data_IF_523896461769
#
_entry.id   IF_523896461769
#
_cell.length_a   1.000
_cell.length_b   1.000
_cell.length_c   1.000
_cell.angle_alpha   90.00
_cell.angle_beta   90.00
_cell.angle_gamma   90.00
#
_symmetry.space_group_name_H-M   'P 1'
#
loop_
_entity.id
_entity.type
_entity.pdbx_description
1 polymer ?
#
# COMPACT_ATOMS: atom_id res chain seq x y z
N UNK A 1 10.52 27.81 65.79
CA UNK A 1 9.22 27.15 64.99
C UNK A 1 8.65 26.76 64.41
N UNK A 2 9.11 25.44 64.58
CA UNK A 2 9.52 24.49 63.89
C UNK A 2 8.09 23.60 62.87
N UNK A 3 7.34 24.61 61.28
CA UNK A 3 6.28 24.54 60.85
C UNK A 3 5.89 22.85 60.90
N UNK A 4 4.86 22.55 61.07
CA UNK A 4 4.50 20.83 60.69
C UNK A 4 4.17 21.03 59.21
N UNK A 5 4.33 20.58 58.22
CA UNK A 5 4.29 20.23 57.26
C UNK A 5 3.31 18.66 57.05
N UNK A 6 2.02 19.14 56.86
CA UNK A 6 0.65 17.90 57.04
C UNK A 6 1.35 16.86 55.96
N UNK A 7 1.43 15.62 56.57
CA UNK A 7 1.35 14.79 55.52
C UNK A 7 1.07 14.45 54.00
N UNK A 8 -0.54 15.19 53.74
CA UNK A 8 -1.34 15.60 52.86
C UNK A 8 -1.01 16.25 52.19
N UNK A 9 0.07 17.30 52.06
CA UNK A 9 0.66 18.37 51.43
C UNK A 9 2.04 17.51 50.49
N UNK A 10 2.93 16.14 51.38
CA UNK A 10 3.42 15.77 50.84
C UNK A 10 3.12 14.82 49.65
N UNK A 11 1.79 14.03 49.79
CA UNK A 11 1.42 13.31 48.91
C UNK A 11 0.95 13.98 47.95
N UNK A 12 0.23 14.77 47.80
CA UNK A 12 0.08 15.88 46.73
C UNK A 12 0.67 16.33 45.90
N UNK A 13 2.23 16.37 46.26
CA UNK A 13 3.59 16.82 45.28
C UNK A 13 4.26 15.24 44.89
N UNK A 14 4.20 14.36 45.49
CA UNK A 14 3.95 12.94 44.78
C UNK A 14 3.21 12.49 43.58
N UNK A 15 1.93 13.03 44.11
CA UNK A 15 0.93 12.70 43.08
C UNK A 15 1.08 13.69 41.73
N UNK A 16 1.92 14.68 41.81
CA UNK A 16 1.94 15.43 40.87
C UNK A 16 3.15 15.60 40.24
N UNK A 17 4.35 15.01 41.10
CA UNK A 17 5.64 14.65 40.56
C UNK A 17 5.25 13.29 39.62
N UNK A 18 5.08 12.32 40.12
CA UNK A 18 4.91 11.02 38.88
C UNK A 18 3.71 11.05 38.36
N UNK A 19 2.92 12.30 37.48
CA UNK A 19 1.86 12.84 36.28
C UNK A 19 2.71 13.56 35.67
N UNK A 20 3.90 14.12 35.57
CA UNK A 20 4.88 14.77 34.81
C UNK A 20 5.83 13.40 34.44
N UNK A 21 6.46 12.73 34.99
CA UNK A 21 7.21 11.54 34.84
C UNK A 21 6.60 10.87 33.27
N UNK A 22 5.76 10.34 33.41
CA UNK A 22 4.94 9.47 32.84
C UNK A 22 4.61 9.89 31.14
N UNK A 23 3.95 11.33 30.98
CA UNK A 23 3.83 11.79 29.97
C UNK A 23 5.42 12.11 29.12
N UNK A 24 6.16 11.99 29.31
CA UNK A 24 7.73 11.64 28.41
C UNK A 24 8.41 10.88 27.39
N UNK A 25 7.58 9.38 28.27
CA UNK A 25 7.80 8.26 27.12
C UNK A 25 6.92 7.91 26.14
N UNK A 26 5.96 8.00 25.55
CA UNK A 26 5.02 8.11 24.59
C UNK A 26 5.21 9.27 23.73
N UNK A 27 5.98 10.54 23.45
CA UNK A 27 6.12 11.11 22.35
C UNK A 27 6.78 10.50 21.58
N UNK A 28 6.04 10.06 19.87
CA UNK A 28 7.41 9.72 19.04
C UNK A 28 7.86 10.74 18.26
N UNK A 29 9.37 10.65 17.92
CA UNK A 29 9.72 12.18 16.90
C UNK A 29 8.92 11.66 15.44
N UNK A 30 8.95 12.60 15.11
CA UNK A 30 8.64 12.54 13.15
C UNK A 30 9.61 11.90 12.57
N UNK A 31 10.85 12.09 12.61
CA UNK A 31 11.63 11.14 12.02
C UNK A 31 11.81 9.58 12.22
N UNK A 32 11.02 8.89 12.85
CA UNK A 32 11.13 7.48 13.24
C UNK A 32 9.70 6.71 12.85
N UNK A 33 8.75 8.21 12.17
CA UNK A 33 7.21 8.06 11.16
C UNK A 33 7.37 8.47 9.83
N UNK A 34 8.50 9.04 9.32
CA UNK A 34 9.52 9.39 8.23
C UNK A 34 9.49 8.00 7.69
N UNK A 35 10.99 7.29 9.14
CA UNK A 35 11.48 5.82 8.90
C UNK A 35 10.89 4.72 8.03
N UNK A 36 9.32 4.76 9.02
CA UNK A 36 8.07 3.75 8.57
C UNK A 36 7.62 4.19 7.09
N UNK A 37 7.63 5.17 6.76
CA UNK A 37 6.72 5.74 5.57
C UNK A 37 7.77 4.92 4.93
N UNK A 38 9.23 5.80 4.54
CA UNK A 38 10.27 5.19 3.49
C UNK A 38 10.40 3.95 3.60
N UNK A 39 10.39 2.70 4.62
CA UNK A 39 10.40 1.39 4.52
C UNK A 39 9.27 0.99 3.82
N UNK A 40 8.01 1.31 3.97
CA UNK A 40 6.78 1.03 3.45
C UNK A 40 7.14 1.00 1.62
N UNK A 41 7.51 2.78 1.81
CA UNK A 41 7.56 2.88 0.13
C UNK A 41 8.23 1.79 -0.75
N UNK A 42 9.69 1.58 0.15
CA UNK A 42 10.91 0.86 -0.39
C UNK A 42 10.52 -0.47 -0.65
N UNK A 43 9.24 -1.04 0.32
CA UNK A 43 9.42 -2.72 0.23
C UNK A 43 9.07 -3.20 -0.71
N UNK A 44 9.63 -4.48 -1.14
CA UNK A 44 9.17 -5.28 -2.62
C UNK A 44 8.50 -6.26 -2.02
N UNK A 45 8.09 -7.11 -2.72
CA UNK A 45 8.33 -8.60 -2.66
C UNK A 45 9.10 -9.06 -3.19
N UNK A 46 9.37 -10.84 -3.16
CA UNK A 46 10.95 -11.76 -4.25
C UNK A 46 10.67 -11.19 -5.59
N UNK A 47 10.14 -10.32 -6.14
CA UNK A 47 10.45 -10.38 -7.70
C UNK A 47 10.61 -9.07 -7.98
N UNK A 48 10.95 -8.45 -6.52
CA UNK A 48 11.17 -7.12 -6.90
C UNK A 48 10.11 -5.98 -7.38
N UNK A 49 8.45 -6.62 -7.53
CA UNK A 49 7.97 -5.43 -7.53
C UNK A 49 7.55 -4.67 -6.03
N UNK A 50 7.44 -3.44 -6.30
CA UNK A 50 7.19 -2.47 -5.13
C UNK A 50 5.55 -2.76 -4.19
N UNK A 51 5.14 -2.63 -3.42
CA UNK A 51 4.10 -3.05 -2.64
C UNK A 51 3.09 -1.91 -2.44
N UNK A 52 3.87 -0.73 -2.30
CA UNK A 52 3.08 0.39 -1.75
C UNK A 52 2.35 1.13 -2.95
N UNK A 53 2.54 0.66 -4.30
CA UNK A 53 2.17 1.87 -5.44
C UNK A 53 0.06 2.01 -5.03
N UNK A 54 -0.49 1.20 -5.16
CA UNK A 54 -1.91 0.81 -4.53
C UNK A 54 -2.00 1.71 -3.66
N UNK A 55 -1.04 1.68 -2.34
CA UNK A 55 -1.53 2.39 -1.11
C UNK A 55 -1.52 3.87 -1.06
N UNK A 56 -0.61 4.79 -2.07
CA UNK A 56 0.39 5.79 -1.76
C UNK A 56 -0.56 6.86 -1.80
N UNK A 57 -1.83 6.87 -3.16
CA UNK A 57 -2.39 8.01 -3.28
C UNK A 57 -4.02 7.32 -3.67
N UNK A 58 -5.15 7.07 -2.90
CA UNK A 58 -6.60 7.06 -3.51
C UNK A 58 -6.86 8.47 -4.45
N UNK A 59 -7.98 7.88 -5.48
CA UNK A 59 -8.59 8.23 -6.10
C UNK A 59 -9.49 9.30 -5.43
N UNK A 60 -10.28 10.38 -5.92
CA UNK A 60 -10.93 11.13 -5.53
C UNK A 60 -12.18 10.46 -4.99
N UNK A 61 -13.40 10.88 -4.51
CA UNK A 61 -14.80 10.32 -4.52
C UNK A 61 -15.92 10.61 -5.79
N UNK A 62 -15.01 11.67 -6.74
CA UNK A 62 -16.13 11.77 -7.80
C UNK A 62 -15.34 10.95 -8.63
N UNK A 63 -14.26 10.35 -8.83
CA UNK A 63 -13.89 9.19 -9.27
C UNK A 63 -14.11 8.00 -8.93
N UNK A 64 -14.04 7.72 -7.87
CA UNK A 64 -13.97 6.70 -7.29
C UNK A 64 -15.05 6.44 -6.43
N UNK A 65 -16.78 6.80 -7.00
CA UNK A 65 -17.33 6.86 -5.89
C UNK A 65 -17.97 5.50 -5.19
N UNK A 66 -18.07 4.55 -5.32
CA UNK A 66 -18.19 3.24 -5.31
C UNK A 66 -16.94 2.77 -3.85
N UNK A 67 -15.99 3.16 -3.81
CA UNK A 67 -14.90 2.99 -3.09
C UNK A 67 -15.79 3.42 -1.51
N UNK A 68 -16.03 5.28 -1.95
CA UNK A 68 -16.36 5.66 -0.85
C UNK A 68 -18.00 5.49 -0.27
N UNK A 69 -18.71 4.84 -0.48
CA UNK A 69 -19.86 3.97 -0.11
C UNK A 69 -19.68 2.93 0.85
N UNK A 70 -18.51 1.88 0.55
CA UNK A 70 -18.10 1.24 0.81
C UNK A 70 -17.25 1.60 1.94
N UNK A 71 -16.17 2.23 1.88
CA UNK A 71 -14.84 2.73 2.69
C UNK A 71 -15.31 4.25 3.46
N UNK A 72 -15.92 3.65 4.85
CA UNK A 72 -16.38 5.27 5.68
C UNK A 72 -15.25 6.18 5.84
N UNK A 73 -14.21 5.58 5.77
CA UNK A 73 -12.76 6.40 6.94
C UNK A 73 -11.36 5.77 5.53
N UNK A 74 -11.46 6.76 4.46
CA UNK A 74 -11.09 6.59 3.55
C UNK A 74 -9.51 7.26 4.07
N UNK A 75 -8.15 6.14 3.89
CA UNK A 75 -7.26 7.00 3.90
C UNK A 75 -5.60 6.09 3.15
N UNK A 76 -4.88 6.83 2.90
CA UNK A 76 -3.70 6.47 1.83
C UNK A 76 -2.18 7.20 2.85
N UNK A 77 -1.30 6.16 2.49
CA UNK A 77 -0.21 6.88 2.63
C UNK A 77 0.37 8.43 2.70
N UNK A 78 -0.40 9.14 1.75
CA UNK A 78 0.04 10.48 1.19
C UNK A 78 -0.92 11.27 2.40
N UNK A 79 -1.85 11.13 2.67
CA UNK A 79 -2.65 11.78 4.03
C UNK A 79 -1.89 10.91 5.29
N UNK A 80 -1.09 10.15 5.45
CA UNK A 80 -0.73 9.72 6.39
C UNK A 80 0.68 10.71 6.60
N UNK A 81 1.16 10.94 5.56
CA UNK A 81 2.54 11.67 5.37
C UNK A 81 2.32 13.22 5.82
N UNK A 82 1.01 13.50 5.42
CA UNK A 82 0.88 14.58 5.46
C UNK A 82 0.50 14.89 7.26
N UNK A 83 0.02 14.47 7.44
CA UNK A 83 -0.30 14.07 9.42
C UNK A 83 0.94 14.18 10.11
N UNK A 84 1.81 13.44 9.38
CA UNK A 84 3.47 13.49 10.15
C UNK A 84 3.88 14.91 10.26
N UNK A 85 3.62 15.45 8.58
CA UNK A 85 4.71 16.55 8.34
C UNK A 85 3.92 18.16 9.31
N UNK A 86 2.49 17.65 9.10
CA UNK A 86 1.61 18.48 10.40
C UNK A 86 1.36 18.09 11.98
N UNK A 87 2.09 17.85 12.31
CA UNK A 87 2.44 16.89 13.60
C UNK A 87 1.17 16.69 14.22
N UNK A 88 0.12 16.12 13.68
CA UNK A 88 -0.80 15.90 14.24
C UNK A 88 -0.67 14.19 14.79
N UNK A 89 0.42 13.11 14.97
CA UNK A 89 0.87 12.54 15.51
C UNK A 89 1.56 12.65 16.66
N UNK A 90 1.49 12.65 18.06
CA UNK A 90 1.93 12.60 19.04
C UNK A 90 2.36 11.39 19.98
N UNK A 91 1.87 10.49 18.89
CA UNK A 91 2.20 9.07 20.03
C UNK A 91 1.92 7.83 18.64
N UNK A 92 2.99 6.56 18.61
CA UNK A 92 2.96 5.56 18.19
C UNK A 92 1.03 4.73 17.83
N UNK A 93 0.42 5.27 18.91
CA UNK A 93 -1.33 4.74 18.96
C UNK A 93 -1.95 5.43 17.57
N UNK A 94 -1.60 6.75 17.35
CA UNK A 94 -2.07 7.33 16.70
C UNK A 94 -1.83 7.52 15.22
N UNK A 95 -0.62 6.97 14.88
CA UNK A 95 0.12 6.74 13.70
C UNK A 95 -0.46 5.02 13.57
N UNK A 96 -0.22 4.34 14.38
CA UNK A 96 -0.87 2.90 14.24
C UNK A 96 -2.03 2.63 14.36
N UNK A 97 -3.22 3.39 14.09
CA UNK A 97 -4.29 3.64 13.87
C UNK A 97 -4.82 3.75 12.62
N UNK A 98 -3.81 4.57 12.19
CA UNK A 98 -4.34 5.16 10.74
C UNK A 98 -3.59 4.63 9.73
N UNK A 99 -2.35 3.85 10.15
CA UNK A 99 -1.74 2.68 9.39
C UNK A 99 -2.44 1.51 9.16
N UNK A 100 -2.91 1.11 10.67
CA UNK A 100 -3.90 -0.22 10.28
C UNK A 100 -5.02 -0.03 9.47
N UNK A 101 -5.64 1.10 9.61
CA UNK A 101 -7.07 1.58 9.08
C UNK A 101 -6.68 1.47 7.33
N UNK A 102 -5.63 2.16 7.03
CA UNK A 102 -5.13 1.62 5.89
C UNK A 102 -5.33 0.52 4.76
N UNK A 103 -4.41 -0.48 5.97
CA UNK A 103 -4.04 -1.68 5.50
C UNK A 103 -5.84 -2.42 5.32
N UNK A 104 -6.48 -2.17 6.64
CA UNK A 104 -7.62 -2.48 6.60
C UNK A 104 -8.87 -2.32 5.71
N UNK A 105 -8.69 -0.96 5.19
CA UNK A 105 -9.64 -0.15 3.94
C UNK A 105 -9.20 -1.23 3.18
N UNK A 106 -7.92 -1.60 2.70
CA UNK A 106 -7.77 -2.02 1.65
C UNK A 106 -8.03 -3.59 0.98
N UNK A 107 -7.88 -4.24 2.66
CA UNK A 107 -8.44 -5.92 2.35
C UNK A 107 -9.88 -5.85 2.58
N UNK A 108 -10.92 -4.49 2.93
CA UNK A 108 -12.19 -5.11 3.19
C UNK A 108 -12.91 -4.67 1.57
N UNK A 109 -12.55 -3.64 0.68
CA UNK A 109 -12.57 -3.40 -0.12
C UNK A 109 -12.13 -4.00 -1.22
N UNK A 110 -11.06 -4.99 -1.47
CA UNK A 110 -10.79 -5.67 -2.63
C UNK A 110 -10.71 -7.36 -1.67
N UNK A 111 -10.77 -8.43 -2.71
CA UNK A 111 -10.99 -9.75 -2.40
C UNK A 111 -10.43 -10.12 -1.78
N UNK A 112 -10.53 -11.08 -1.10
CA UNK A 112 -9.82 -12.05 -0.54
C UNK A 112 -9.14 -12.94 -0.95
N UNK A 113 -7.31 -12.49 -0.64
CA UNK A 113 -6.40 -13.30 -1.84
C UNK A 113 -6.15 -12.58 -3.21
N UNK A 114 -6.49 -11.44 -3.71
CA UNK A 114 -5.87 -10.67 -4.75
C UNK A 114 -5.03 -10.24 -3.94
N UNK A 115 -4.12 -9.62 -5.18
CA UNK A 115 -3.07 -8.94 -5.08
C UNK A 115 -2.40 -7.98 -3.83
N UNK A 116 -3.62 -6.60 -4.27
CA UNK A 116 -3.54 -5.80 -3.43
C UNK A 116 -4.01 -6.40 -1.23
N UNK A 117 -4.82 -7.21 -1.01
CA UNK A 117 -5.07 -7.86 0.22
C UNK A 117 -3.82 -8.55 0.38
N UNK A 118 -3.28 -9.22 -0.30
CA UNK A 118 -1.73 -10.03 0.27
C UNK A 118 -0.80 -8.58 0.49
N UNK A 119 -0.67 -7.50 -0.11
CA UNK A 119 0.33 -6.75 0.10
C UNK A 119 -0.09 -5.86 0.93
N UNK A 120 -1.18 -5.43 1.26
CA UNK A 120 -1.55 -5.01 2.71
C UNK A 120 -1.67 -5.62 3.64
N UNK A 121 -1.53 -7.09 3.45
CA UNK A 121 -1.46 -8.01 5.00
C UNK A 121 0.72 -7.80 5.01
N UNK A 122 1.50 -7.73 4.09
CA UNK A 122 2.69 -8.25 3.62
C UNK A 122 3.47 -6.52 4.85
N UNK A 123 2.66 -5.54 3.73
CA UNK A 123 3.15 -4.06 4.76
C UNK A 123 2.34 -3.89 6.09
N UNK A 124 1.64 -4.59 6.54
CA UNK A 124 1.23 -4.44 8.14
C UNK A 124 2.18 -5.07 8.73
N UNK A 125 2.63 -6.36 8.28
CA UNK A 125 3.65 -7.13 9.00
C UNK A 125 5.22 -6.41 9.10
N UNK A 126 5.20 -5.73 7.85
CA UNK A 126 6.67 -5.26 8.03
C UNK A 126 6.64 -3.69 8.69
N UNK A 127 5.58 -3.04 8.84
CA UNK A 127 5.09 -1.92 9.62
C UNK A 127 5.24 -2.71 11.22
N UNK A 128 4.46 -3.68 11.78
CA UNK A 128 4.93 -4.29 13.18
C UNK A 128 6.23 -4.81 13.71
N UNK A 129 6.77 -5.26 12.65
CA UNK A 129 8.57 -5.60 12.87
C UNK A 129 9.14 -4.20 13.12
N UNK A 130 9.21 -3.82 12.07
CA UNK A 130 9.93 -2.28 11.90
C UNK A 130 10.06 -1.02 13.77
N UNK A 131 8.09 -1.14 13.55
CA UNK A 131 8.00 -0.32 14.97
C UNK A 131 8.43 -1.10 15.82
N UNK A 132 8.56 -1.97 15.98
CA UNK A 132 9.22 -2.77 17.09
C UNK A 132 10.30 -2.79 17.63
N UNK A 133 11.46 -2.58 16.48
CA UNK A 133 12.33 -2.51 16.43
C UNK A 133 12.90 -0.97 16.50
N UNK A 134 11.83 0.15 15.96
CA UNK A 134 12.40 1.39 16.54
C UNK A 134 12.37 1.67 17.60
N UNK A 135 11.03 0.97 18.38
CA UNK A 135 10.82 1.25 19.40
C UNK A 135 11.30 0.86 20.71
N UNK A 136 12.25 -0.42 20.67
CA UNK A 136 13.47 -0.69 21.16
C UNK A 136 14.38 0.11 21.83
N UNK A 137 14.74 0.51 23.12
CA UNK A 137 15.72 1.31 23.74
C UNK A 137 17.26 1.28 23.30
N UNK A 138 17.64 -0.50 22.39
CA UNK A 138 18.59 -0.44 22.23
C UNK A 138 19.13 -0.24 20.51
N UNK A 139 18.38 0.79 19.92
CA UNK A 139 18.00 0.71 18.12
C UNK A 139 19.09 1.95 18.18
N UNK A 140 19.94 1.92 17.08
CA UNK A 140 21.23 2.59 16.56
C UNK A 140 20.06 3.87 16.32
N UNK A 141 20.39 4.97 16.56
CA UNK A 141 19.79 6.14 15.97
C UNK A 141 19.75 6.26 14.45
N UNK A 142 19.09 6.78 13.68
CA UNK A 142 18.77 7.01 12.73
C UNK A 142 19.86 8.16 12.08
N UNK A 143 20.99 7.60 10.94
CA UNK A 143 21.97 8.91 10.47
C UNK A 143 21.30 10.02 10.22
N UNK A 144 22.15 10.75 10.23
CA UNK A 144 21.32 12.50 9.40
C UNK A 144 21.02 12.12 7.93
N UNK A 145 22.12 10.84 6.95
CA UNK A 145 21.99 10.49 5.96
C UNK A 145 20.46 10.34 5.50
N UNK A 146 20.40 9.17 6.38
CA UNK A 146 19.25 8.11 6.45
C UNK A 146 18.25 9.34 6.81
N UNK A 147 18.00 10.47 7.51
CA UNK A 147 17.09 11.22 7.83
C UNK A 147 16.76 12.07 6.41
N UNK A 148 17.72 12.29 6.37
CA UNK A 148 17.56 13.24 5.13
C UNK A 148 16.71 12.36 3.56
N UNK A 149 17.12 11.03 3.22
CA UNK A 149 17.09 10.55 2.30
C UNK A 149 15.56 9.98 2.81
N UNK A 150 14.69 9.77 3.79
CA UNK A 150 13.63 9.64 4.56
C UNK A 150 12.60 10.93 4.11
N UNK A 151 13.44 12.37 4.19
CA UNK A 151 12.71 13.10 3.67
C UNK A 151 12.53 13.77 2.37
N UNK A 152 13.48 13.36 1.66
CA UNK A 152 13.03 13.26 -0.05
C UNK A 152 12.35 12.31 -0.48
N UNK A 153 12.09 11.05 0.22
CA UNK A 153 11.28 10.08 -0.31
C UNK A 153 9.61 10.68 0.27
N UNK A 154 9.52 10.74 1.27
CA UNK A 154 8.67 11.44 2.08
C UNK A 154 7.82 12.79 0.49
N UNK A 155 9.01 13.30 0.55
CA UNK A 155 8.64 15.01 -0.62
C UNK A 155 7.79 14.30 -1.87
N UNK A 156 8.85 13.05 -2.43
CA UNK A 156 8.39 12.54 -3.63
C UNK A 156 6.80 12.03 -3.10
N UNK A 157 6.22 11.22 -2.05
CA UNK A 157 5.04 10.81 -1.71
C UNK A 157 4.03 12.03 -2.20
N UNK A 158 4.38 13.10 -1.50
CA UNK A 158 3.24 14.37 -1.40
C UNK A 158 3.03 15.01 -2.50
N UNK A 159 4.07 14.87 -3.79
CA UNK A 159 4.00 15.76 -4.92
C UNK A 159 2.92 14.54 -5.96
N UNK A 160 2.74 13.29 -5.89
CA UNK A 160 2.25 12.38 -6.10
C UNK A 160 0.69 12.67 -6.06
N UNK A 161 0.29 12.55 -7.78
CA UNK A 161 -1.31 12.43 -7.67
C UNK A 161 -1.73 11.24 -7.80
N UNK A 162 -3.02 10.59 -7.13
CA UNK A 162 -3.67 9.33 -7.72
C UNK A 162 -3.56 9.28 -9.53
N UNK A 163 -2.97 8.00 -9.70
CA UNK A 163 -3.05 7.92 -11.22
C UNK A 163 -4.58 6.93 -11.10
N UNK A 164 -5.35 7.60 -11.76
CA UNK A 164 -6.38 6.92 -12.63
C UNK A 164 -5.81 6.07 -12.80
N UNK A 165 -6.05 4.69 -12.64
CA UNK A 165 -5.99 3.93 -13.48
C UNK A 165 -7.46 3.51 -14.04
N UNK A 166 -7.82 4.13 -14.57
CA UNK A 166 -8.82 4.00 -15.85
C UNK A 166 -8.09 2.75 -16.73
N UNK A 167 -9.24 1.62 -15.90
CA UNK A 167 -8.79 0.00 -15.70
C UNK A 167 -8.23 -0.95 -15.88
N UNK A 168 -7.36 -0.94 -14.78
CA UNK A 168 -6.90 -2.38 -14.39
C UNK A 168 -7.96 -3.96 -14.50
N UNK A 169 -8.11 -4.42 -15.73
CA UNK A 169 -8.07 -5.15 -15.08
C UNK A 169 -9.52 -6.06 -14.71
N UNK A 170 -11.00 -6.04 -14.89
CA UNK A 170 -12.01 -6.83 -14.94
C UNK A 170 -11.33 -7.82 -16.37
N UNK A 171 -11.12 -9.15 -16.14
CA UNK A 171 -11.06 -9.78 -16.83
C UNK A 171 -12.52 -10.19 -17.03
N UNK A 172 -12.99 -9.68 -17.51
CA UNK A 172 -14.69 -10.24 -18.09
C UNK A 172 -14.76 -10.09 -19.51
N UNK A 173 -14.22 -11.26 -19.71
CA UNK A 173 -15.40 -11.71 -21.26
C UNK A 173 -15.88 -10.58 -21.97
N UNK A 174 -15.86 -10.56 -23.60
CA UNK A 174 -16.10 -9.67 -24.17
C UNK A 174 -15.70 -8.30 -24.62
N UNK A 175 -15.29 -7.54 -25.49
CA UNK A 175 -15.41 -7.58 -26.92
C UNK A 175 -14.40 -7.24 -27.40
N UNK A 176 -14.28 -7.37 -29.06
CA UNK A 176 -13.21 -7.53 -30.15
C UNK A 176 -12.53 -5.66 -30.28
N UNK A 177 -11.37 -5.22 -29.86
CA UNK A 177 -11.10 -4.22 -30.71
C UNK A 177 -10.19 -4.48 -31.75
N UNK A 178 -10.41 -3.98 -32.55
CA UNK A 178 -9.67 -4.45 -34.00
C UNK A 178 -8.42 -3.64 -34.07
N UNK A 179 -7.77 -2.66 -33.10
CA UNK A 179 -6.67 -1.62 -33.28
C UNK A 179 -5.25 -1.96 -32.81
N UNK A 180 -4.99 -3.04 -32.61
CA UNK A 180 -3.78 -3.71 -32.20
C UNK A 180 -2.74 -4.11 -33.00
N UNK A 181 -3.38 -4.39 -34.43
CA UNK A 181 -1.72 -4.79 -35.44
C UNK A 181 -0.73 -4.27 -35.78
N UNK A 182 -0.13 -3.39 -34.53
CA UNK A 182 1.20 -2.33 -34.98
C UNK A 182 1.89 -2.61 -33.38
N UNK A 183 1.31 -2.73 -31.98
CA UNK A 183 1.98 -3.19 -31.25
C UNK A 183 3.41 -4.15 -31.10
N UNK A 184 4.26 -3.37 -30.78
CA UNK A 184 5.66 -3.80 -30.83
C UNK A 184 6.36 -4.89 -29.74
N UNK A 185 4.66 -5.21 -29.10
CA UNK A 185 5.49 -5.81 -27.89
C UNK A 185 5.62 -7.38 -28.12
N UNK A 186 6.59 -8.29 -28.08
CA UNK A 186 6.79 -9.48 -27.96
C UNK A 186 6.05 -10.29 -28.21
N UNK A 187 4.75 -10.68 -27.14
CA UNK A 187 3.89 -11.11 -27.14
C UNK A 187 2.80 -10.93 -28.04
N UNK A 188 2.75 -9.63 -28.44
CA UNK A 188 1.70 -9.60 -29.78
C UNK A 188 2.22 -9.36 -31.12
N UNK A 189 3.47 -9.71 -31.56
CA UNK A 189 4.11 -9.98 -32.68
C UNK A 189 4.02 -11.81 -32.53
N UNK A 190 4.63 -12.74 -31.66
CA UNK A 190 3.98 -13.85 -31.45
C UNK A 190 2.61 -14.39 -31.77
N UNK A 191 1.48 -13.36 -31.21
CA UNK A 191 0.12 -13.83 -31.05
C UNK A 191 -0.50 -13.86 -33.19
N UNK A 192 0.27 -12.67 -33.87
CA UNK A 192 -0.21 -11.87 -34.96
C UNK A 192 1.06 -13.24 -35.89
N UNK A 193 1.96 -13.81 -35.68
CA UNK A 193 2.65 -14.43 -36.45
C UNK A 193 1.75 -15.63 -36.40
N UNK A 194 1.71 -16.42 -35.58
CA UNK A 194 0.97 -17.63 -35.17
C UNK A 194 -0.41 -17.90 -35.75
N UNK A 195 -1.07 -16.22 -35.35
CA UNK A 195 -2.63 -16.10 -35.85
C UNK A 195 -2.67 -15.79 -37.52
N UNK A 196 -1.52 -15.54 -38.22
CA UNK A 196 -1.60 -15.63 -39.96
C UNK A 196 -0.50 -16.18 -40.30
N UNK A 197 -0.28 -17.69 -39.49
CA UNK A 197 0.82 -18.26 -40.53
C UNK A 197 -0.04 -19.56 -41.19
N UNK A 198 -0.04 -19.56 -42.20
CA UNK A 198 -0.43 -20.74 -43.08
C UNK A 198 -0.63 -22.30 -42.57
N UNK A 199 -1.82 -23.08 -42.95
CA UNK A 199 -1.89 -24.30 -41.89
C UNK A 199 -0.71 -25.05 -43.26
N UNK A 200 0.31 -25.54 -43.02
CA UNK A 200 1.02 -26.86 -43.88
C UNK A 200 0.77 -27.64 -44.29
N UNK A 201 -0.79 -28.07 -43.45
CA UNK A 201 -1.21 -29.54 -44.23
C UNK A 201 -2.76 -28.73 -44.85
N UNK A 202 -2.94 -27.65 -44.67
CA UNK A 202 -4.34 -27.23 -46.21
C UNK A 202 -3.79 -25.66 -46.26
N UNK A 203 -3.26 -25.11 -47.25
CA UNK A 203 -2.50 -23.78 -47.54
C UNK A 203 -3.63 -22.68 -47.34
N UNK A 204 -4.98 -22.92 -47.93
CA UNK A 204 -6.20 -22.38 -47.40
C UNK A 204 -6.79 -21.77 -46.44
N UNK A 205 -6.22 -22.47 -44.90
CA UNK A 205 -6.55 -21.86 -43.65
C UNK A 205 -5.35 -21.76 -42.90
N UNK A 206 -5.69 -20.75 -42.25
CA UNK A 206 -4.15 -19.97 -41.09
C UNK A 206 -4.16 -21.66 -40.16
N UNK A 207 -3.11 -21.81 -39.63
CA UNK A 207 -2.83 -22.28 -38.28
C UNK A 207 -3.45 -22.20 -37.11
N UNK A 208 -4.37 -21.46 -37.09
CA UNK A 208 -4.91 -21.18 -35.64
C UNK A 208 -5.98 -21.26 -36.18
N UNK A 209 -6.85 -21.16 -37.30
CA UNK A 209 -8.17 -21.32 -37.32
C UNK A 209 -8.77 -22.65 -36.54
N UNK A 210 -8.11 -23.88 -36.63
CA UNK A 210 -9.10 -24.69 -35.85
C UNK A 210 -8.95 -24.66 -33.98
N UNK A 211 -8.34 -23.57 -33.44
CA UNK A 211 -8.06 -23.22 -32.20
C UNK A 211 -9.13 -22.28 -31.64
N UNK A 212 -9.53 -21.47 -32.80
CA UNK A 212 -10.50 -19.95 -32.69
C UNK A 212 -12.28 -20.39 -31.92
N UNK A 213 -12.01 -21.49 -32.48
CA UNK A 213 -13.48 -22.40 -31.93
C UNK A 213 -13.58 -23.36 -31.53
N UNK A 214 -14.32 -23.74 -29.94
CA UNK A 214 -14.66 -24.49 -29.10
C UNK A 214 -14.90 -25.50 -30.18
N UNK A 215 -14.30 -26.88 -30.04
CA UNK A 215 -14.93 -28.33 -30.43
C UNK A 215 -16.19 -28.24 -30.52
N UNK A 216 -17.13 -29.02 -31.28
CA UNK A 216 -18.64 -28.91 -30.80
C UNK A 216 -18.56 -30.65 -29.53
N UNK A 217 -19.39 -29.85 -28.76
CA UNK A 217 -19.74 -31.44 -27.71
C UNK A 217 -19.93 -32.69 -28.48
N UNK A 218 -20.23 -32.89 -29.40
CA UNK A 218 -20.73 -33.68 -30.64
C UNK A 218 -19.28 -34.68 -30.98
N UNK A 219 -18.14 -34.08 -31.02
CA UNK A 219 -16.95 -34.33 -32.16
C UNK A 219 -15.95 -34.78 -30.93
N UNK A 220 -16.26 -34.66 -29.50
CA UNK A 220 -15.38 -35.20 -28.73
C UNK A 220 -15.47 -36.84 -28.68
N UNK A 221 -15.09 -38.02 -29.08
CA UNK A 221 -15.14 -39.93 -28.71
C UNK A 221 -15.39 -39.49 -27.20
N UNK A 222 -16.42 -40.41 -26.97
CA UNK A 222 -16.39 -41.10 -25.46
C UNK A 222 -15.50 -42.11 -25.24
#
# INVERSE_FOLDING_TARGET
MLGNVSVTEMEEQLSQENSTVETKRDVVSVDLLEEIIACTLELTDETGRLLSPPFRVLLSQEEFPTYYDRIKKPIDLKQIAIKIRSGEYHTWQQFDADFRLMCKNARAFNELGSVISKDASMLLKNYVKRKTELCNSKHKPLTIKRINANKQVLDELLTQNAIANSNEEYSEDSEEDEDSEHSSEPKWILYWAIRNELNPADPETNLADPFLELPSKKSVPK
#
